data_IF_303779032850
#
_entry.id   IF_303779032850
#
_cell.length_a   1.000
_cell.length_b   1.000
_cell.length_c   1.000
_cell.angle_alpha   90.00
_cell.angle_beta   90.00
_cell.angle_gamma   90.00
#
_symmetry.space_group_name_H-M   'P 1'
#
loop_
_entity.id
_entity.type
_entity.pdbx_description
1 polymer ?
#
# COMPACT_ATOMS: atom_id res chain seq x y z
N UNK A 1 -2.39 -32.02 11.72
CA UNK A 1 -1.21 -31.11 11.50
C UNK A 1 -1.27 -30.07 10.76
N UNK A 2 -1.29 -28.61 11.30
CA UNK A 2 -1.48 -27.25 10.29
C UNK A 2 0.00 -27.01 9.83
N UNK A 3 -0.21 -26.86 8.55
CA UNK A 3 0.65 -25.92 8.04
C UNK A 3 0.57 -24.51 7.95
N UNK A 4 1.29 -23.66 8.74
CA UNK A 4 1.33 -22.12 8.71
C UNK A 4 2.40 -21.74 7.65
N UNK A 5 2.32 -21.26 6.91
CA UNK A 5 3.05 -20.26 6.29
C UNK A 5 3.02 -18.95 6.50
N UNK A 6 3.99 -18.70 7.76
CA UNK A 6 3.81 -17.27 8.22
C UNK A 6 5.15 -16.38 7.20
N UNK A 7 4.16 -15.24 6.66
CA UNK A 7 5.25 -14.52 6.00
C UNK A 7 6.26 -14.17 6.83
N UNK A 8 7.50 -13.89 5.73
CA UNK A 8 8.46 -13.66 6.20
C UNK A 8 8.75 -12.24 7.35
N UNK A 9 9.42 -13.15 8.08
CA UNK A 9 9.91 -12.63 9.65
C UNK A 9 10.07 -10.83 8.93
N UNK A 10 9.87 -9.93 9.21
CA UNK A 10 10.32 -8.54 9.38
C UNK A 10 10.09 -8.22 11.05
N UNK A 11 10.85 -7.43 11.65
CA UNK A 11 11.05 -7.46 13.19
C UNK A 11 9.34 -6.85 13.27
N UNK A 12 9.06 -7.28 14.63
CA UNK A 12 7.94 -6.72 15.20
C UNK A 12 6.51 -6.66 14.58
N UNK A 13 5.43 -7.17 13.69
CA UNK A 13 4.97 -6.87 12.85
C UNK A 13 4.20 -8.57 13.06
N UNK A 14 2.34 -8.25 13.31
CA UNK A 14 1.82 -9.36 13.80
C UNK A 14 1.79 -10.70 12.34
N UNK A 15 1.73 -11.87 12.84
CA UNK A 15 2.00 -12.67 11.77
C UNK A 15 0.56 -13.32 11.09
N UNK A 16 1.03 -12.54 9.70
CA UNK A 16 -0.72 -12.79 8.92
C UNK A 16 -0.50 -13.92 8.37
N UNK A 17 -1.56 -14.51 8.59
CA UNK A 17 -1.76 -15.79 7.98
C UNK A 17 -2.05 -16.01 6.26
N UNK A 18 -1.14 -16.30 5.50
CA UNK A 18 -1.33 -15.96 4.20
C UNK A 18 -2.16 -16.98 3.27
N UNK A 19 -1.84 -18.30 3.68
CA UNK A 19 -2.37 -19.58 3.37
C UNK A 19 -2.58 -20.35 4.27
N UNK A 20 -3.64 -20.86 4.77
CA UNK A 20 -3.80 -22.10 5.73
C UNK A 20 -4.20 -23.42 4.97
N UNK A 21 -3.86 -24.44 5.69
CA UNK A 21 -3.83 -25.87 4.76
C UNK A 21 -4.38 -26.57 5.58
N UNK A 22 -5.63 -27.12 5.85
CA UNK A 22 -6.11 -28.35 6.62
C UNK A 22 -6.55 -29.62 5.94
N UNK A 23 -6.40 -30.87 6.61
CA UNK A 23 -6.54 -31.81 5.74
C UNK A 23 -8.21 -31.84 6.38
N UNK A 24 -8.94 -32.81 4.81
CA UNK A 24 -10.22 -33.19 5.08
C UNK A 24 -10.56 -33.93 4.50
N UNK A 25 -10.61 -35.30 5.67
CA UNK A 25 -10.08 -36.73 4.77
C UNK A 25 -9.36 -37.12 4.50
N UNK A 26 -9.21 -37.34 3.19
CA UNK A 26 -8.23 -37.12 2.47
C UNK A 26 -7.92 -36.66 1.60
N UNK A 27 -8.44 -35.33 1.34
CA UNK A 27 -8.58 -34.18 0.71
C UNK A 27 -7.51 -32.69 1.47
N UNK A 28 -6.87 -32.21 0.92
CA UNK A 28 -6.59 -31.08 1.64
C UNK A 28 -7.12 -29.37 1.36
N UNK A 29 -7.18 -28.82 2.12
CA UNK A 29 -8.44 -27.71 2.01
C UNK A 29 -7.49 -26.57 1.91
N UNK A 30 -6.82 -26.05 1.22
CA UNK A 30 -6.65 -24.60 1.14
C UNK A 30 -6.90 -23.37 1.57
N UNK A 31 -7.29 -22.58 2.38
CA UNK A 31 -7.53 -21.16 2.39
C UNK A 31 -6.76 -20.04 2.62
N UNK A 32 -6.85 -18.94 1.69
CA UNK A 32 -5.73 -17.77 1.56
C UNK A 32 -6.75 -16.75 2.46
N UNK A 33 -6.10 -15.71 2.96
CA UNK A 33 -5.98 -14.43 3.62
C UNK A 33 -6.35 -13.78 2.28
N UNK A 34 -6.99 -12.05 2.92
CA UNK A 34 -7.25 -11.31 2.05
C UNK A 34 -5.58 -10.57 1.35
N UNK A 35 -4.78 -11.82 0.87
CA UNK A 35 -3.55 -11.03 0.13
C UNK A 35 -3.42 -11.63 -1.12
N UNK A 36 -3.02 -10.83 -1.87
CA UNK A 36 -2.31 -11.48 -3.21
C UNK A 36 -1.29 -10.73 -3.73
N UNK A 37 -0.73 -11.85 -5.05
CA UNK A 37 0.70 -11.96 -5.20
C UNK A 37 1.06 -12.97 -5.77
N UNK A 38 2.12 -13.10 -5.97
CA UNK A 38 3.08 -14.42 -6.00
C UNK A 38 3.87 -14.62 -4.87
N UNK A 39 4.41 -15.61 -4.69
CA UNK A 39 5.62 -16.09 -3.93
C UNK A 39 6.26 -17.40 -4.57
N UNK A 40 7.10 -17.53 -3.77
CA UNK A 40 8.18 -18.88 -4.24
C UNK A 40 8.26 -19.05 -2.24
N UNK A 41 7.97 -20.56 -2.13
CA UNK A 41 8.60 -21.11 -0.73
C UNK A 41 8.20 -22.36 -0.99
N UNK A 42 9.87 -23.05 -0.85
CA UNK A 42 10.17 -24.80 -0.75
C UNK A 42 10.19 -25.18 -2.09
N UNK A 43 10.48 -24.18 -2.93
CA UNK A 43 10.65 -24.33 -4.58
C UNK A 43 9.46 -24.53 -4.96
N UNK A 44 8.54 -24.38 -4.33
CA UNK A 44 6.25 -24.04 -4.99
C UNK A 44 6.69 -22.57 -5.36
N UNK A 45 5.93 -22.36 -6.39
CA UNK A 45 5.35 -20.71 -7.29
C UNK A 45 3.67 -21.02 -6.42
N UNK A 46 3.59 -19.95 -5.62
CA UNK A 46 2.35 -19.88 -5.12
C UNK A 46 1.58 -18.10 -5.73
N UNK A 47 1.19 -18.72 -6.30
CA UNK A 47 0.09 -17.30 -7.21
C UNK A 47 -1.72 -17.23 -6.91
N UNK A 48 -1.59 -15.89 -5.98
CA UNK A 48 -2.62 -15.72 -5.44
C UNK A 48 -3.45 -14.63 -6.08
N UNK A 49 -4.39 -15.34 -6.47
CA UNK A 49 -5.59 -13.82 -7.49
C UNK A 49 -6.62 -13.44 -6.42
N UNK A 50 -6.68 -12.14 -6.73
CA UNK A 50 -7.75 -11.46 -6.25
C UNK A 50 -9.47 -12.02 -6.28
N UNK A 51 -10.13 -12.08 -5.90
CA UNK A 51 -11.35 -12.54 -5.49
C UNK A 51 -12.77 -11.85 -6.63
N UNK A 52 -11.63 -10.53 -6.70
CA UNK A 52 -12.87 -10.09 -7.80
C UNK A 52 -12.15 -9.67 -8.63
N UNK A 53 -12.65 -8.83 -9.83
CA UNK A 53 -11.77 -8.40 -11.08
C UNK A 53 -10.57 -7.94 -10.90
N UNK A 54 -9.27 -8.17 -11.75
CA UNK A 54 -8.56 -7.44 -11.90
C UNK A 54 -8.77 -5.76 -12.31
N UNK A 55 -9.73 -5.88 -13.36
CA UNK A 55 -9.60 -4.29 -13.48
C UNK A 55 -10.29 -3.92 -12.10
N UNK A 56 -10.88 -3.51 -10.82
CA UNK A 56 -11.22 -3.40 -10.05
C UNK A 56 -9.72 -3.52 -9.00
N UNK A 57 -9.03 -4.63 -9.16
CA UNK A 57 -7.76 -4.66 -7.95
C UNK A 57 -6.98 -3.44 -8.79
N UNK A 58 -7.03 -2.99 -10.15
CA UNK A 58 -5.90 -2.25 -10.66
C UNK A 58 -6.82 -0.72 -10.23
N UNK A 59 -8.13 -0.11 -10.45
CA UNK A 59 -8.24 0.73 -9.80
C UNK A 59 -8.30 1.79 -8.73
N UNK A 60 -8.05 0.24 -7.75
CA UNK A 60 -8.00 0.47 -6.44
C UNK A 60 -6.19 1.04 -6.02
N UNK A 61 -5.43 0.18 -6.95
CA UNK A 61 -4.06 0.44 -6.60
C UNK A 61 -4.20 2.10 -7.51
N UNK A 62 -5.03 2.38 -7.93
CA UNK A 62 -4.42 3.73 -8.93
C UNK A 62 -4.90 4.65 -7.67
N UNK A 63 -6.24 4.63 -7.13
CA UNK A 63 -6.70 5.54 -6.13
C UNK A 63 -5.69 5.43 -4.62
N UNK A 64 -4.71 4.52 -4.55
CA UNK A 64 -4.18 4.59 -3.58
C UNK A 64 -2.79 5.13 -3.90
N UNK A 65 -2.31 5.37 -5.12
CA UNK A 65 -1.07 6.17 -5.56
C UNK A 65 -2.00 7.68 -5.95
N UNK A 66 -2.94 8.08 -5.24
CA UNK A 66 -3.65 9.32 -5.82
C UNK A 66 -4.24 9.43 -7.59
N UNK A 67 -3.92 8.29 -8.30
CA UNK A 67 -4.59 8.85 -9.60
C UNK A 67 -6.13 8.41 -9.58
N UNK A 68 -6.53 9.10 -10.14
CA UNK A 68 -8.17 9.42 -9.91
C UNK A 68 -8.59 9.26 -11.44
N UNK A 69 -7.99 9.76 -12.70
CA UNK A 69 -8.42 9.58 -13.81
C UNK A 69 -9.26 8.25 -14.52
N UNK A 70 -10.57 8.48 -14.69
CA UNK A 70 -11.21 7.41 -15.36
C UNK A 70 -10.36 7.21 -16.78
N UNK A 71 -9.50 7.97 -17.62
CA UNK A 71 -9.21 7.76 -18.84
C UNK A 71 -7.73 7.46 -18.86
N UNK A 72 -6.78 6.76 -17.60
CA UNK A 72 -5.88 6.55 -17.68
C UNK A 72 -5.81 4.83 -18.41
N UNK A 73 -6.42 4.87 -19.75
CA UNK A 73 -6.24 3.84 -20.71
C UNK A 73 -4.38 4.00 -20.92
N UNK A 74 -3.79 2.82 -20.00
CA UNK A 74 -2.77 2.76 -20.24
C UNK A 74 -2.32 2.31 -22.01
N UNK A 75 -1.95 3.39 -22.69
CA UNK A 75 -1.77 2.89 -24.25
C UNK A 75 -0.51 2.23 -24.50
N UNK A 76 -0.93 0.75 -23.73
CA UNK A 76 -0.25 -0.66 -24.31
C UNK A 76 -1.21 -1.38 -25.20
N UNK A 77 -1.05 -1.15 -26.90
CA UNK A 77 -2.04 -2.54 -26.97
C UNK A 77 -1.69 -3.33 -26.99
N UNK A 78 -1.59 -3.90 -25.69
CA UNK A 78 -1.63 -5.62 -24.84
C UNK A 78 -2.38 -6.05 -24.42
N UNK A 79 -3.07 -6.60 -24.83
CA UNK A 79 -3.84 -7.46 -23.80
C UNK A 79 -3.94 -7.80 -22.64
N UNK A 80 -4.15 -7.27 -21.81
CA UNK A 80 -3.99 -7.22 -20.28
C UNK A 80 -4.19 -9.03 -19.82
N UNK A 81 -3.07 -9.45 -19.59
CA UNK A 81 -2.78 -11.02 -19.45
C UNK A 81 -2.26 -10.52 -18.21
N UNK A 82 -2.70 -11.57 -17.00
CA UNK A 82 -2.21 -11.85 -15.73
C UNK A 82 -0.88 -11.42 -15.30
N UNK A 83 -0.12 -11.24 -16.26
CA UNK A 83 1.24 -10.58 -16.14
C UNK A 83 1.01 -9.01 -15.64
N UNK A 84 0.62 -8.37 -16.15
CA UNK A 84 0.58 -6.80 -15.76
C UNK A 84 -0.24 -6.44 -14.71
N UNK A 85 -1.36 -7.17 -14.12
CA UNK A 85 -1.48 -7.10 -12.37
C UNK A 85 -0.27 -7.02 -11.43
N UNK A 86 -0.02 -8.26 -12.34
CA UNK A 86 1.75 -8.48 -10.80
C UNK A 86 2.50 -7.27 -11.00
N UNK A 87 2.83 -6.40 -12.31
CA UNK A 87 3.55 -5.43 -12.14
C UNK A 87 3.23 -4.43 -12.42
N UNK A 88 1.68 -4.11 -11.80
CA UNK A 88 1.15 -2.96 -11.22
C UNK A 88 1.23 -3.43 -9.95
N UNK A 89 1.71 -4.17 -9.08
CA UNK A 89 1.62 -4.40 -7.63
C UNK A 89 3.09 -4.11 -7.36
N UNK A 90 3.94 -4.70 -8.22
CA UNK A 90 5.40 -4.41 -8.06
C UNK A 90 5.60 -2.98 -8.04
N UNK A 91 4.98 -2.11 -8.71
CA UNK A 91 4.96 -0.72 -8.95
C UNK A 91 4.75 0.27 -8.05
N UNK A 92 3.42 -0.13 -7.54
CA UNK A 92 2.81 0.38 -6.19
C UNK A 92 3.46 0.19 -5.13
N UNK A 93 3.93 -0.99 -4.91
CA UNK A 93 4.98 -1.45 -3.59
C UNK A 93 6.12 -0.71 -3.24
N UNK A 94 7.19 -0.75 -4.76
CA UNK A 94 8.10 -0.01 -5.52
C UNK A 94 7.68 1.62 -4.28
N UNK A 95 6.93 2.14 -5.09
CA UNK A 95 6.83 3.67 -4.71
C UNK A 95 6.79 3.90 -3.45
N UNK A 96 5.61 2.63 -2.98
CA UNK A 96 5.03 3.17 -1.50
C UNK A 96 6.46 2.87 -0.64
N UNK A 97 7.23 2.04 -0.46
CA UNK A 97 7.80 1.99 -0.22
C UNK A 97 9.44 3.18 -0.14
N UNK A 98 9.30 3.49 -1.38
CA UNK A 98 10.29 4.78 -1.65
C UNK A 98 9.66 5.89 -1.32
N UNK A 99 8.92 6.12 -1.03
CA UNK A 99 8.44 7.42 -1.03
C UNK A 99 8.68 7.41 0.87
N UNK A 100 8.40 6.07 1.50
CA UNK A 100 8.37 5.89 3.37
C UNK A 100 9.64 6.10 3.41
N UNK A 101 10.73 5.07 3.01
CA UNK A 101 12.32 5.10 2.93
C UNK A 101 13.02 6.67 2.72
N UNK A 102 12.28 7.60 1.74
CA UNK A 102 12.93 9.01 1.51
C UNK A 102 12.76 9.38 2.68
N UNK A 103 11.75 9.61 3.38
CA UNK A 103 11.68 10.77 4.62
C UNK A 103 13.18 11.21 5.15
N UNK A 104 14.25 10.32 5.45
CA UNK A 104 14.98 10.36 6.28
C UNK A 104 16.41 10.57 5.11
N UNK A 105 16.22 10.93 4.06
CA UNK A 105 16.72 10.82 2.50
C UNK A 105 17.28 9.60 2.04
N UNK A 106 18.73 9.42 1.59
CA UNK A 106 19.30 9.05 0.59
C UNK A 106 20.45 7.99 1.68
N UNK A 107 20.25 6.76 1.28
CA UNK A 107 21.72 5.79 1.80
C UNK A 107 22.98 6.94 1.68
N UNK A 108 23.60 7.34 2.39
CA UNK A 108 25.51 7.59 3.09
C UNK A 108 25.98 6.79 3.19
N UNK A 109 27.02 6.53 2.94
CA UNK A 109 28.63 6.25 3.25
C UNK A 109 29.52 7.12 3.18
N UNK A 110 30.44 7.14 4.34
CA UNK A 110 31.35 8.22 4.82
C UNK A 110 32.36 7.25 3.78
N UNK A 111 33.02 8.63 2.94
CA UNK A 111 34.13 7.60 1.87
C UNK A 111 35.35 9.32 1.91
N UNK A 112 36.29 8.78 2.27
CA UNK A 112 37.69 9.39 2.18
C UNK A 112 37.96 9.92 1.15
N UNK A 113 38.14 11.76 0.33
CA UNK A 113 38.35 12.08 -0.29
C UNK A 113 39.52 12.66 -0.28
N UNK A 114 41.11 12.21 -1.26
CA UNK A 114 41.90 13.23 -1.24
C UNK A 114 41.63 14.34 -1.81
N UNK A 115 42.71 15.61 -1.26
CA UNK A 115 42.79 16.92 -1.51
C UNK A 115 44.38 17.39 -2.07
N UNK A 116 44.48 18.03 -2.90
CA UNK A 116 45.65 18.89 -3.10
C UNK A 116 45.31 20.40 -3.50
N UNK A 117 45.00 21.05 -2.63
CA UNK A 117 44.70 22.51 -2.53
C UNK A 117 45.16 23.05 -1.48
N UNK A 118 44.93 24.67 -1.71
CA UNK A 118 46.06 25.78 -0.88
C UNK A 118 45.49 25.47 0.84
N UNK A 119 43.98 24.77 0.58
CA UNK A 119 43.26 25.14 2.01
C UNK A 119 43.48 23.65 2.73
N UNK A 120 43.91 23.16 3.70
CA UNK A 120 43.75 22.01 4.81
C UNK A 120 42.30 21.62 4.24
N UNK A 121 42.15 20.59 4.07
CA UNK A 121 41.06 19.88 4.26
C UNK A 121 41.11 18.51 5.22
N UNK A 122 40.50 18.38 6.38
CA UNK A 122 40.66 17.18 7.09
C UNK A 122 42.19 17.19 7.52
N UNK A 123 42.55 15.78 7.56
CA UNK A 123 43.86 15.71 8.09
C UNK A 123 44.95 15.65 6.67
N UNK A 124 46.32 16.11 6.90
CA UNK A 124 47.53 15.71 6.03
C UNK A 124 47.60 14.57 5.92
N UNK A 125 47.53 14.22 4.49
CA UNK A 125 48.23 13.06 3.53
C UNK A 125 49.77 12.93 4.06
N UNK A 126 50.42 12.34 5.22
CA UNK A 126 51.99 12.59 5.33
C UNK A 126 52.75 12.09 4.32
N UNK A 127 52.26 10.97 4.11
CA UNK A 127 52.78 10.36 2.76
C UNK A 127 53.26 10.99 1.48
N UNK A 128 51.94 11.42 1.36
CA UNK A 128 51.64 12.47 0.08
C UNK A 128 52.38 13.73 0.00
N UNK A 129 52.45 13.92 1.10
CA UNK A 129 52.97 15.73 1.67
C UNK A 129 54.41 15.13 1.77
N UNK A 130 54.85 14.23 2.34
CA UNK A 130 56.18 14.05 1.79
C UNK A 130 57.16 14.05 0.50
N UNK A 131 56.33 13.12 -0.62
CA UNK A 131 56.32 12.90 -1.41
C UNK A 131 56.52 13.90 -2.53
N UNK A 132 55.03 15.07 -2.77
CA UNK A 132 54.60 15.70 -3.93
C UNK A 132 54.75 16.96 -3.26
N UNK A 133 54.85 17.48 -1.79
CA UNK A 133 54.63 18.62 -1.65
C UNK A 133 56.11 19.41 -1.21
N UNK A 134 56.87 18.86 -1.23
CA UNK A 134 58.48 19.33 -0.29
C UNK A 134 59.14 19.35 -1.71
N UNK A 135 59.81 20.59 -1.76
CA UNK A 135 59.34 21.61 -1.06
C UNK A 135 58.28 22.52 -1.27
N UNK A 136 57.48 23.09 -0.62
CA UNK A 136 56.39 23.51 -0.60
C UNK A 136 55.73 24.67 -1.63
N UNK A 137 55.28 24.16 -2.16
CA UNK A 137 54.12 24.93 -3.45
C UNK A 137 53.04 25.29 -3.59
N UNK A 138 52.88 25.68 -2.59
CA UNK A 138 51.57 26.55 -2.31
C UNK A 138 50.15 25.55 -1.84
N UNK A 139 50.35 23.97 -2.10
CA UNK A 139 49.36 22.74 -2.14
C UNK A 139 49.66 22.18 -1.03
N UNK A 140 48.87 21.83 -0.44
CA UNK A 140 49.05 20.60 0.74
C UNK A 140 47.85 19.19 0.36
N UNK A 141 48.72 18.47 0.46
CA UNK A 141 47.58 16.68 0.45
C UNK A 141 47.42 16.42 1.19
N UNK A 142 46.30 16.87 1.26
CA UNK A 142 45.22 16.15 2.61
C UNK A 142 44.42 15.28 2.22
N UNK A 143 43.23 14.28 3.56
CA UNK A 143 42.64 13.31 3.33
C UNK A 143 41.27 13.82 4.28
N UNK A 144 40.21 14.45 3.79
CA UNK A 144 39.01 14.56 4.46
C UNK A 144 38.18 13.48 4.74
N UNK A 145 37.19 13.12 5.40
CA UNK A 145 36.23 11.87 5.55
C UNK A 145 34.66 12.65 5.82
N UNK A 146 34.11 12.69 4.27
CA UNK A 146 32.97 13.36 4.17
C UNK A 146 31.82 11.65 3.84
N UNK A 147 30.67 12.54 4.32
CA UNK A 147 29.27 11.59 3.83
C UNK A 147 28.89 11.87 2.80
N UNK A 148 28.73 11.11 1.84
CA UNK A 148 28.59 10.80 0.25
C UNK A 148 27.39 9.71 -0.07
N UNK A 149 26.37 10.01 -1.01
CA UNK A 149 25.05 9.36 -1.08
C UNK A 149 26.06 7.96 -1.81
N UNK A 150 25.32 6.65 -2.01
CA UNK A 150 25.75 5.59 -2.39
C UNK A 150 25.77 5.67 -3.88
N UNK A 151 25.89 6.09 -5.04
CA UNK A 151 26.04 5.47 -6.29
C UNK A 151 25.37 4.70 -6.59
N UNK A 152 25.50 3.28 -6.26
CA UNK A 152 25.04 2.13 -7.17
C UNK A 152 23.40 2.09 -6.15
N UNK A 153 23.18 2.74 -5.03
CA UNK A 153 21.75 2.69 -4.78
C UNK A 153 21.42 3.99 -6.17
N UNK A 154 21.90 4.85 -5.95
CA UNK A 154 21.27 5.99 -6.52
C UNK A 154 20.80 5.50 -7.77
N UNK A 155 21.82 5.22 -8.80
CA UNK A 155 21.64 4.16 -9.84
C UNK A 155 20.60 3.06 -9.98
N UNK A 156 20.66 2.64 -9.27
CA UNK A 156 19.57 1.13 -9.20
C UNK A 156 18.11 2.23 -9.01
N UNK A 157 17.81 2.64 -8.05
CA UNK A 157 16.57 3.30 -7.65
C UNK A 157 15.98 4.34 -9.11
N UNK A 158 16.98 5.14 -9.97
CA UNK A 158 16.55 5.90 -11.01
C UNK A 158 16.66 4.95 -12.20
N UNK A 159 16.85 3.93 -12.27
CA UNK A 159 16.92 2.91 -13.23
C UNK A 159 15.40 2.45 -13.19
N UNK A 160 14.85 1.79 -12.15
CA UNK A 160 13.81 1.59 -11.90
C UNK A 160 12.48 2.54 -12.00
N UNK A 161 12.71 3.53 -11.42
CA UNK A 161 11.40 4.90 -11.73
C UNK A 161 11.56 5.40 -13.28
N UNK A 162 12.93 4.97 -13.69
CA UNK A 162 12.65 5.16 -15.23
C UNK A 162 12.03 4.32 -15.96
N UNK A 163 11.95 3.10 -15.56
CA UNK A 163 11.00 2.25 -15.77
C UNK A 163 9.80 2.47 -16.24
N UNK A 164 9.39 2.28 -14.83
CA UNK A 164 7.55 2.60 -14.53
C UNK A 164 7.44 4.05 -14.86
N UNK A 165 8.34 5.04 -15.27
CA UNK A 165 7.85 6.30 -16.18
C UNK A 165 7.62 6.05 -17.51
N UNK A 166 8.46 5.29 -18.39
CA UNK A 166 7.97 4.61 -19.53
C UNK A 166 6.71 3.97 -19.57
N UNK A 167 6.44 3.36 -18.72
CA UNK A 167 5.31 2.36 -18.74
C UNK A 167 3.78 2.88 -17.96
N UNK A 168 4.10 3.75 -16.85
CA UNK A 168 2.53 4.23 -16.36
C UNK A 168 3.44 5.64 -15.29
N UNK A 169 3.61 6.43 -16.22
CA UNK A 169 4.22 7.76 -15.72
C UNK A 169 3.91 8.35 -14.05
N UNK A 170 2.05 8.05 -14.50
CA UNK A 170 1.28 8.10 -12.93
C UNK A 170 1.29 7.43 -12.14
N UNK A 171 2.02 6.51 -11.92
CA UNK A 171 2.29 6.18 -10.67
C UNK A 171 3.67 6.81 -9.93
N UNK A 172 4.29 8.02 -10.55
CA UNK A 172 5.52 8.36 -10.29
C UNK A 172 5.05 10.07 -9.62
N UNK A 173 3.45 10.15 -9.27
CA UNK A 173 3.05 11.56 -9.61
C UNK A 173 3.39 12.24 -8.06
N UNK A 174 3.28 11.21 -6.77
CA UNK A 174 2.87 11.66 -5.48
C UNK A 174 4.95 11.35 -5.21
N UNK A 175 6.05 11.17 -5.87
CA UNK A 175 7.10 10.66 -6.03
C UNK A 175 8.07 11.28 -6.89
N UNK A 176 7.82 12.21 -7.55
CA UNK A 176 7.81 13.47 -8.53
C UNK A 176 9.06 13.71 -7.89
N UNK A 177 9.32 14.82 -6.84
CA UNK A 177 10.40 15.18 -5.88
C UNK A 177 11.58 14.26 -6.08
N UNK A 178 11.39 13.32 -5.89
CA UNK A 178 12.34 12.02 -5.93
C UNK A 178 12.61 11.57 -7.05
N UNK A 179 12.07 11.82 -7.83
CA UNK A 179 12.58 11.63 -8.98
C UNK A 179 13.55 12.82 -9.48
N UNK A 180 12.82 14.01 -9.57
CA UNK A 180 13.80 14.92 -9.65
C UNK A 180 15.65 14.69 -9.01
N UNK A 181 15.05 14.18 -7.48
CA UNK A 181 16.89 13.93 -6.72
C UNK A 181 17.26 12.88 -7.22
N UNK A 182 17.04 11.95 -7.44
CA UNK A 182 17.39 11.09 -8.17
C UNK A 182 18.63 11.05 -9.11
N UNK A 183 17.58 11.91 -10.39
CA UNK A 183 18.29 12.26 -11.62
C UNK A 183 19.26 13.57 -11.79
N UNK A 184 19.61 14.37 -10.50
CA UNK A 184 20.25 14.90 -10.44
C UNK A 184 21.63 14.26 -9.74
N UNK A 185 21.61 13.34 -9.03
CA UNK A 185 22.60 12.62 -8.68
C UNK A 185 22.95 11.06 -9.45
N UNK A 186 21.58 10.87 -10.18
CA UNK A 186 22.32 9.90 -11.19
C UNK A 186 23.73 9.38 -11.71
N UNK A 187 24.73 8.41 -11.80
CA UNK A 187 25.93 8.59 -12.83
C UNK A 187 25.31 8.03 -13.87
N UNK A 188 26.52 8.23 -14.84
CA UNK A 188 26.07 7.63 -16.74
C UNK A 188 26.42 6.44 -16.84
N UNK A 189 26.66 5.73 -15.39
CA UNK A 189 26.90 4.15 -15.69
C UNK A 189 25.64 3.45 -16.37
N UNK A 190 25.84 2.27 -16.89
CA UNK A 190 24.61 1.12 -17.32
C UNK A 190 25.08 0.40 -15.90
N UNK A 191 23.59 -0.29 -15.44
CA UNK A 191 23.27 -0.50 -14.21
C UNK A 191 23.15 -2.11 -14.90
N UNK A 192 23.84 -2.87 -13.89
CA UNK A 192 24.06 -4.31 -14.42
C UNK A 192 23.87 -5.18 -13.10
N UNK A 193 23.22 -6.36 -13.33
CA UNK A 193 22.90 -6.95 -11.96
C UNK A 193 23.89 -7.26 -11.18
N UNK A 194 25.69 -6.66 -11.61
CA UNK A 194 26.83 -6.35 -10.37
C UNK A 194 26.60 -5.65 -9.50
N UNK A 195 25.90 -4.43 -10.10
CA UNK A 195 25.47 -3.27 -9.24
C UNK A 195 24.55 -3.21 -8.90
N UNK A 196 23.26 -4.12 -9.43
CA UNK A 196 22.17 -4.40 -8.20
C UNK A 196 22.76 -4.98 -6.42
N UNK A 197 23.42 -6.15 -7.03
CA UNK A 197 23.92 -6.98 -6.09
C UNK A 197 25.15 -5.87 -5.05
N UNK A 198 25.67 -5.01 -5.31
CA UNK A 198 26.59 -4.16 -4.85
C UNK A 198 25.48 -3.44 -4.08
N UNK A 199 24.27 -2.67 -4.59
CA UNK A 199 23.52 -1.67 -3.99
C UNK A 199 22.76 -2.68 -2.64
N UNK A 200 22.15 -3.94 -2.44
CA UNK A 200 21.43 -4.72 -1.93
C UNK A 200 22.30 -5.48 -0.96
N UNK A 201 23.98 -5.30 -1.14
CA UNK A 201 24.79 -5.79 0.24
C UNK A 201 25.84 -4.63 0.39
N UNK A 202 24.91 -3.59 0.32
CA UNK A 202 25.98 -1.95 1.17
C UNK A 202 25.47 -2.16 2.46
N UNK A 203 27.03 -2.01 3.00
CA UNK A 203 26.86 -1.91 4.66
C UNK A 203 26.26 -0.74 5.00
N UNK A 204 25.72 0.59 4.84
CA UNK A 204 24.41 1.34 4.92
C UNK A 204 23.31 1.04 4.93
N UNK A 205 22.88 -0.02 4.54
CA UNK A 205 21.81 -0.83 4.84
C UNK A 205 21.73 -1.83 6.00
N UNK A 206 22.60 -1.54 6.79
CA UNK A 206 22.70 -2.23 8.02
C UNK A 206 22.02 -1.44 9.29
N UNK A 207 21.78 -0.17 9.06
CA UNK A 207 21.60 1.02 9.64
C UNK A 207 20.69 1.20 9.79
N UNK A 208 19.38 1.21 10.54
CA UNK A 208 17.77 1.46 10.99
C UNK A 208 17.61 2.37 10.10
N UNK A 209 17.99 3.56 9.85
CA UNK A 209 17.74 4.56 9.61
C UNK A 209 17.78 4.15 7.97
N UNK A 210 18.58 3.26 7.27
CA UNK A 210 18.48 2.91 5.62
C UNK A 210 18.13 1.12 5.56
N UNK A 211 17.73 0.77 6.57
CA UNK A 211 17.24 -0.51 6.52
C UNK A 211 16.27 -0.48 5.39
N UNK A 212 14.49 0.27 5.28
CA UNK A 212 14.03 0.36 4.61
C UNK A 212 14.54 0.19 2.95
N UNK A 213 15.27 0.79 2.51
CA UNK A 213 15.71 0.47 1.10
C UNK A 213 16.24 -0.83 0.85
N UNK A 214 16.14 -1.78 1.47
CA UNK A 214 16.64 -2.90 1.05
C UNK A 214 15.21 -3.54 0.06
N UNK A 215 14.38 -3.27 1.12
CA UNK A 215 13.35 -3.62 0.26
C UNK A 215 12.79 -3.35 -0.44
N UNK A 216 12.96 -1.85 -0.92
CA UNK A 216 12.92 -1.03 -2.37
C UNK A 216 14.05 -1.44 -3.27
N UNK A 217 14.53 -2.09 -2.95
CA UNK A 217 16.15 -1.89 -4.02
C UNK A 217 15.40 -3.68 -4.35
N UNK A 218 15.13 -4.56 -3.53
CA UNK A 218 14.53 -5.77 -3.71
C UNK A 218 13.42 -5.51 -4.87
N UNK A 219 12.35 -4.45 -4.86
CA UNK A 219 11.45 -4.56 -5.74
C UNK A 219 11.73 -3.76 -7.05
N UNK A 220 12.90 -3.02 -6.83
CA UNK A 220 14.05 -2.29 -8.01
C UNK A 220 14.60 -3.61 -8.89
N UNK A 221 15.26 -4.59 -8.49
CA UNK A 221 15.56 -5.76 -8.76
C UNK A 221 14.18 -5.97 -9.90
N UNK A 222 13.55 -6.16 -9.17
CA UNK A 222 12.19 -7.42 -10.12
C UNK A 222 11.83 -6.35 -11.60
N UNK A 223 11.13 -4.41 -10.97
CA UNK A 223 10.77 -3.67 -12.14
C UNK A 223 12.46 -3.73 -13.19
N UNK A 224 13.66 -4.12 -13.31
CA UNK A 224 14.70 -4.02 -14.23
C UNK A 224 15.12 -5.15 -14.52
N UNK A 225 15.00 -6.81 -13.77
CA UNK A 225 14.97 -7.48 -14.77
C UNK A 225 13.88 -7.92 -15.50
N UNK A 226 12.72 -7.38 -15.18
CA UNK A 226 11.55 -8.04 -15.72
C UNK A 226 10.83 -8.83 -14.57
N UNK A 227 9.76 -9.64 -14.74
CA UNK A 227 9.02 -10.58 -13.89
C UNK A 227 9.57 -12.04 -14.34
N UNK A 228 11.17 -12.32 -14.79
CA UNK A 228 11.70 -13.37 -14.87
C UNK A 228 12.51 -13.75 -13.39
N UNK A 229 11.42 -14.43 -12.54
CA UNK A 229 12.16 -15.09 -11.67
C UNK A 229 12.88 -15.82 -11.54
N UNK A 230 13.83 -15.84 -12.57
CA UNK A 230 15.03 -16.63 -12.96
C UNK A 230 16.13 -16.49 -12.16
N UNK A 231 16.28 -17.44 -11.03
CA UNK A 231 17.10 -17.31 -10.14
C UNK A 231 18.30 -18.21 -10.54
N UNK A 232 19.40 -17.88 -10.77
CA UNK A 232 20.36 -18.49 -10.37
C UNK A 232 21.03 -18.20 -9.36
N UNK A 233 20.89 -18.21 -8.19
CA UNK A 233 21.30 -18.21 -7.13
C UNK A 233 22.14 -19.66 -6.20
N UNK A 234 23.18 -19.57 -5.99
CA UNK A 234 24.24 -20.25 -5.21
C UNK A 234 23.50 -20.62 -3.91
N UNK A 235 22.76 -21.94 -3.80
CA UNK A 235 22.15 -22.52 -2.57
C UNK A 235 21.88 -22.34 -1.42
N UNK A 236 20.98 -20.97 -1.45
CA UNK A 236 20.63 -20.46 -0.21
C UNK A 236 18.78 -19.87 -0.87
N UNK A 237 17.78 -21.13 -0.57
CA UNK A 237 16.64 -20.59 -0.72
C UNK A 237 16.21 -19.53 0.18
N UNK A 238 16.14 -18.03 -0.61
CA UNK A 238 16.40 -17.19 -0.32
C UNK A 238 14.20 -17.00 -1.05
N UNK A 239 13.09 -17.10 0.41
CA UNK A 239 12.02 -17.08 -0.42
C UNK A 239 11.69 -15.41 -0.55
N UNK A 240 11.66 -15.09 -1.62
CA UNK A 240 10.78 -14.18 -2.56
C UNK A 240 9.85 -14.15 -2.98
N UNK A 241 9.10 -13.06 -3.15
CA UNK A 241 7.52 -12.90 -3.39
C UNK A 241 7.04 -11.39 -3.33
N UNK A 242 6.15 -10.98 -4.17
CA UNK A 242 5.28 -9.94 -3.70
C UNK A 242 3.86 -10.04 -3.78
N UNK A 243 3.56 -9.75 -2.25
CA UNK A 243 2.04 -10.09 -1.72
C UNK A 243 1.46 -8.62 -0.63
N UNK A 244 0.64 -8.23 -1.74
CA UNK A 244 -0.47 -6.89 -0.83
C UNK A 244 -1.81 -7.32 -0.31
N UNK A 245 -2.03 -6.89 1.00
CA UNK A 245 -3.05 -6.99 1.67
C UNK A 245 -4.29 -6.01 0.88
N UNK A 246 -5.10 -6.61 0.22
CA UNK A 246 -6.30 -6.05 -0.75
C UNK A 246 -7.36 -5.79 0.56
N UNK A 247 -7.35 -5.75 1.68
CA UNK A 247 -8.76 -5.42 2.91
C UNK A 247 -7.84 -3.73 2.85
N UNK A 248 -6.77 -4.05 3.67
CA UNK A 248 -5.96 -2.76 3.59
C UNK A 248 -6.08 -1.82 2.68
N UNK A 249 -6.23 -2.41 1.17
CA UNK A 249 -5.92 -1.77 -0.11
C UNK A 249 -7.42 -1.16 -0.73
N UNK A 250 -8.33 -2.09 -0.08
CA UNK A 250 -9.78 -1.62 -0.23
C UNK A 250 -10.51 -0.62 0.58
N UNK A 251 -9.77 -0.47 1.87
CA UNK A 251 -9.74 0.71 3.13
C UNK A 251 -9.30 1.84 2.30
N UNK A 252 -7.90 1.65 1.88
CA UNK A 252 -7.48 3.31 1.20
C UNK A 252 -8.04 3.71 0.28
N UNK A 253 -9.04 2.56 -0.42
CA UNK A 253 -9.61 2.80 -1.80
C UNK A 253 -10.91 3.85 -1.49
N UNK A 254 -11.85 3.06 -0.48
CA UNK A 254 -12.81 3.90 -0.43
C UNK A 254 -13.00 4.78 0.78
N UNK A 255 -11.57 5.40 0.92
CA UNK A 255 -11.07 6.57 1.97
C UNK A 255 -11.28 8.04 1.41
N UNK A 256 -9.82 7.30 -0.11
CA UNK A 256 -9.47 8.12 -0.94
C UNK A 256 -11.06 8.48 -1.63
N UNK A 257 -12.22 7.71 -2.17
CA UNK A 257 -13.07 8.09 -2.87
C UNK A 257 -14.25 8.85 -1.97
N UNK A 258 -14.35 8.90 -0.79
CA UNK A 258 -14.98 9.60 0.15
C UNK A 258 -14.21 10.87 0.27
N UNK A 259 -12.59 11.04 0.49
CA UNK A 259 -11.98 12.28 0.47
C UNK A 259 -12.23 13.55 -0.65
N UNK A 260 -12.32 12.53 -1.54
CA UNK A 260 -12.73 13.05 -3.44
C UNK A 260 -14.04 13.55 -3.30
N UNK A 261 -14.86 13.09 -2.73
CA UNK A 261 -16.53 13.64 -3.21
C UNK A 261 -16.88 14.16 -1.89
N UNK A 262 -16.54 14.23 -0.89
CA UNK A 262 -16.72 14.96 0.28
C UNK A 262 -16.15 15.90 0.78
N UNK A 263 -15.87 16.48 0.13
CA UNK A 263 -14.63 18.21 0.53
C UNK A 263 -15.06 18.73 1.50
N UNK A 264 -16.32 18.89 1.57
CA UNK A 264 -16.82 19.81 3.22
C UNK A 264 -16.72 19.09 4.30
N UNK A 265 -16.63 17.14 4.26
CA UNK A 265 -16.06 16.98 5.37
C UNK A 265 -14.61 16.20 5.89
N UNK A 266 -14.08 16.26 6.86
CA UNK A 266 -13.00 15.64 7.28
C UNK A 266 -12.93 14.49 7.17
N UNK A 267 -12.56 13.29 6.46
CA UNK A 267 -12.72 12.04 6.22
C UNK A 267 -11.09 11.09 6.90
N UNK A 268 -10.80 10.43 7.88
CA UNK A 268 -9.59 9.97 8.42
C UNK A 268 -10.21 8.44 8.78
N UNK A 269 -8.80 7.37 8.98
CA UNK A 269 -8.91 6.30 9.85
C UNK A 269 -8.40 6.61 11.10
N UNK A 270 -9.75 7.33 12.43
CA UNK A 270 -8.46 7.11 14.08
C UNK A 270 -8.35 6.23 14.07
N UNK A 271 -7.22 6.20 15.04
CA UNK A 271 -6.47 5.33 15.95
C UNK A 271 -6.64 5.63 17.77
N UNK A 272 -8.00 5.05 18.02
CA UNK A 272 -8.31 5.91 19.37
C UNK A 272 -8.51 5.02 20.12
N UNK A 273 -7.44 5.37 21.73
CA UNK A 273 -7.16 4.54 22.89
C UNK A 273 -8.52 5.06 23.88
N UNK A 274 -8.91 3.74 24.59
CA UNK A 274 -9.88 3.64 25.75
C UNK A 274 -9.92 4.44 26.58
N UNK A 275 -8.24 3.82 26.97
CA UNK A 275 -7.82 4.23 28.40
C UNK A 275 -7.30 5.81 28.57
N UNK A 276 -7.54 6.74 27.32
CA UNK A 276 -6.97 7.96 27.49
C UNK A 276 -7.84 8.78 27.76
N UNK A 277 -8.92 8.31 27.69
CA UNK A 277 -10.70 8.97 28.04
C UNK A 277 -11.25 8.45 28.99
N UNK A 278 -11.07 7.31 29.56
CA UNK A 278 -12.22 6.54 30.47
C UNK A 278 -11.14 6.75 32.51
N UNK A 279 -9.98 7.15 32.25
CA UNK A 279 -9.43 7.83 33.21
C UNK A 279 -8.33 6.24 33.50
N UNK A 280 -7.71 6.48 34.40
CA UNK A 280 -6.47 5.20 34.83
C UNK A 280 -6.94 4.10 35.23
N UNK A 281 -8.22 3.91 35.43
CA UNK A 281 -9.25 2.41 36.37
C UNK A 281 -9.64 1.62 35.22
N UNK A 282 -9.39 1.77 33.77
CA UNK A 282 -9.57 0.25 32.97
C UNK A 282 -8.27 -0.29 32.76
N UNK A 283 -8.94 -1.26 33.73
CA UNK A 283 -8.00 -2.85 33.14
C UNK A 283 -7.53 -3.48 31.81
N UNK A 284 -8.18 -2.27 30.76
CA UNK A 284 -7.85 -2.62 29.18
C UNK A 284 -7.74 -2.08 28.61
N UNK A 285 -6.21 -1.85 28.46
CA UNK A 285 -5.75 -1.45 27.35
C UNK A 285 -6.34 -1.09 25.56
N UNK A 286 -7.25 -1.24 25.73
CA UNK A 286 -7.84 -1.26 24.14
C UNK A 286 -8.13 -0.27 22.77
N UNK A 287 -7.68 -0.61 22.19
CA UNK A 287 -7.84 0.47 20.83
C UNK A 287 -9.30 0.00 19.69
N UNK A 288 -9.95 1.35 19.55
CA UNK A 288 -10.90 1.29 18.93
C UNK A 288 -10.28 2.11 17.82
N UNK A 289 -10.55 1.54 16.65
CA UNK A 289 -10.05 1.52 15.21
C UNK A 289 -11.15 1.46 14.29
N UNK A 290 -11.70 2.30 13.84
CA UNK A 290 -12.88 2.54 12.92
C UNK A 290 -11.99 2.63 11.24
N UNK A 291 -12.57 1.95 10.44
CA UNK A 291 -11.85 2.48 8.93
C UNK A 291 -11.97 3.22 8.89
N UNK A 292 -13.27 4.28 8.41
CA UNK A 292 -13.15 5.18 7.82
C UNK A 292 -14.67 6.33 9.06
N UNK A 293 -13.73 7.34 9.49
CA UNK A 293 -14.92 8.35 10.29
C UNK A 293 -14.67 9.38 9.28
N UNK A 294 -15.97 10.40 9.06
CA UNK A 294 -16.25 11.14 8.64
C UNK A 294 -16.96 12.01 9.13
N UNK A 295 -16.40 13.40 9.55
CA UNK A 295 -16.55 14.68 10.73
C UNK A 295 -17.26 15.98 9.41
N UNK A 296 -18.06 16.27 10.19
CA UNK A 296 -18.37 17.79 9.84
C UNK A 296 -19.35 18.33 10.75
N UNK A 297 -18.34 19.00 11.70
CA UNK A 297 -19.07 20.11 13.02
C UNK A 297 -18.89 18.84 14.07
N UNK A 298 -20.47 18.48 14.43
CA UNK A 298 -21.17 17.49 15.17
C UNK A 298 -21.38 16.48 14.62
N UNK A 299 -21.42 16.43 13.46
CA UNK A 299 -21.94 15.12 12.50
C UNK A 299 -20.59 14.28 12.57
N UNK A 300 -21.14 12.88 12.16
CA UNK A 300 -20.17 12.03 12.47
C UNK A 300 -21.13 10.52 11.12
N UNK A 301 -19.70 10.55 10.35
CA UNK A 301 -20.44 8.84 9.55
C UNK A 301 -18.99 7.78 10.13
N UNK A 302 -19.54 6.84 10.27
CA UNK A 302 -18.48 5.86 10.55
C UNK A 302 -18.79 4.40 9.50
N UNK A 303 -17.90 4.14 8.98
CA UNK A 303 -17.70 3.09 8.20
C UNK A 303 -16.95 2.62 8.42
N UNK A 304 -16.90 0.46 8.51
CA UNK A 304 -16.42 -0.30 8.32
C UNK A 304 -16.12 -0.99 7.05
N UNK A 305 -15.35 -1.42 6.75
CA UNK A 305 -14.46 -1.89 5.08
C UNK A 305 -14.57 -3.76 5.06
N UNK A 306 -15.25 -4.11 4.37
CA UNK A 306 -15.21 -6.15 4.35
C UNK A 306 -14.26 -6.17 3.33
N UNK A 307 -13.84 -7.00 3.03
CA UNK A 307 -13.16 -7.42 1.96
C UNK A 307 -13.82 -8.60 1.47
N UNK A 308 -14.42 -8.84 1.43
CA UNK A 308 -15.13 -10.31 1.72
C UNK A 308 -16.62 -10.76 0.42
N UNK A 309 -16.90 -11.56 0.36
CA UNK A 309 -17.78 -11.98 -0.68
C UNK A 309 -19.03 -11.72 0.38
N UNK A 310 -20.06 -11.18 -0.13
CA UNK A 310 -21.20 -10.64 0.54
C UNK A 310 -22.67 -11.81 0.51
N UNK A 311 -22.31 -12.90 1.65
CA UNK A 311 -24.06 -13.55 1.11
C UNK A 311 -24.97 -13.13 2.15
N UNK A 312 -25.89 -12.98 0.97
CA UNK A 312 -27.26 -12.53 0.93
C UNK A 312 -28.31 -13.70 1.31
N UNK A 313 -28.09 -13.92 2.04
CA UNK A 313 -28.78 -15.33 3.39
C UNK A 313 -30.38 -14.98 3.32
N UNK A 314 -31.28 -14.38 2.51
CA UNK A 314 -32.50 -14.25 3.00
C UNK A 314 -33.29 -15.11 3.67
N UNK A 315 -32.68 -14.48 4.84
CA UNK A 315 -33.39 -15.53 5.89
C UNK A 315 -35.22 -15.27 6.04
N UNK A 316 -35.74 -16.50 6.30
CA UNK A 316 -37.27 -15.78 5.69
C UNK A 316 -38.24 -15.22 6.80
N UNK A 317 -38.24 -13.42 6.23
CA UNK A 317 -38.55 -12.61 6.77
C UNK A 317 -37.84 -10.98 6.17
N UNK A 318 -37.34 -11.18 5.18
CA UNK A 318 -36.53 -9.64 4.26
C UNK A 318 -35.25 -9.50 5.07
N UNK A 319 -34.38 -10.18 5.87
CA UNK A 319 -33.27 -9.61 6.88
C UNK A 319 -32.45 -10.30 6.12
N UNK A 320 -31.06 -9.18 5.96
CA UNK A 320 -29.86 -9.10 5.73
C UNK A 320 -29.20 -10.09 6.98
N UNK A 321 -28.45 -11.07 6.63
CA UNK A 321 -27.94 -12.01 7.35
C UNK A 321 -26.33 -11.26 7.43
N UNK A 322 -25.77 -10.22 8.33
CA UNK A 322 -24.64 -9.88 8.66
C UNK A 322 -24.00 -10.39 9.25
N UNK A 323 -22.42 -10.59 8.99
CA UNK A 323 -21.79 -11.07 10.61
C UNK A 323 -21.35 -10.90 11.48
N UNK A 324 -21.93 -11.54 12.42
CA UNK A 324 -22.48 -11.25 13.87
C UNK A 324 -21.36 -10.26 14.57
N UNK A 325 -19.96 -10.77 14.17
CA UNK A 325 -18.90 -9.56 14.90
C UNK A 325 -18.59 -8.17 13.92
N UNK A 326 -19.04 -8.46 12.46
CA UNK A 326 -19.24 -7.07 11.66
C UNK A 326 -20.25 -6.32 12.18
N UNK A 327 -21.29 -6.47 12.57
CA UNK A 327 -22.43 -5.61 12.87
C UNK A 327 -22.14 -5.37 14.93
N UNK A 328 -21.61 -5.90 15.70
CA UNK A 328 -20.69 -5.33 16.88
C UNK A 328 -19.60 -4.65 16.49
N UNK A 329 -18.82 -4.99 16.01
CA UNK A 329 -17.71 -3.88 15.57
C UNK A 329 -18.41 -2.49 15.16
N UNK A 330 -19.05 -2.27 14.06
CA UNK A 330 -19.62 -1.18 13.76
C UNK A 330 -20.58 -0.79 15.17
N UNK A 331 -21.09 -1.08 15.86
CA UNK A 331 -22.02 -0.47 16.66
C UNK A 331 -21.82 0.01 17.67
N UNK A 332 -20.42 -0.65 17.98
CA UNK A 332 -19.11 -0.33 19.31
C UNK A 332 -18.81 0.98 18.24
N UNK A 333 -18.87 1.47 17.59
CA UNK A 333 -17.84 2.73 16.97
C UNK A 333 -18.73 3.37 16.56
N UNK A 334 -19.87 3.30 16.50
CA UNK A 334 -21.31 4.28 16.44
C UNK A 334 -21.37 4.48 17.92
N UNK A 335 -22.14 3.72 18.39
CA UNK A 335 -22.08 4.28 20.18
C UNK A 335 -20.98 4.81 20.71
N UNK A 336 -20.05 4.70 20.79
CA UNK A 336 -18.54 5.67 21.01
C UNK A 336 -18.86 6.91 20.44
N UNK A 337 -19.28 7.72 19.44
CA UNK A 337 -19.16 8.68 19.02
C UNK A 337 -20.53 9.24 19.64
N UNK A 338 -22.02 8.49 19.35
CA UNK A 338 -23.04 8.95 19.93
C UNK A 338 -22.63 9.21 21.80
N UNK A 339 -21.78 8.53 22.55
CA UNK A 339 -21.40 9.35 23.83
C UNK A 339 -20.63 10.02 23.83
N UNK A 340 -19.76 10.23 22.89
CA UNK A 340 -18.88 11.68 22.86
C UNK A 340 -19.67 13.04 22.34
N UNK A 341 -20.89 12.65 22.14
CA UNK A 341 -22.14 14.19 21.80
C UNK A 341 -21.92 14.25 20.58
N UNK A 342 -21.17 13.20 19.77
CA UNK A 342 -21.61 13.94 18.25
C UNK A 342 -23.30 13.22 17.78
N UNK A 343 -23.25 13.79 16.51
CA UNK A 343 -24.67 13.38 16.01
C UNK A 343 -24.17 12.38 15.13
N UNK A 344 -24.27 10.99 15.09
CA UNK A 344 -23.97 10.01 14.19
C UNK A 344 -25.40 9.85 13.36
N UNK A 345 -24.81 10.12 12.28
CA UNK A 345 -25.84 10.23 10.98
C UNK A 345 -26.14 8.96 10.18
N UNK A 346 -24.86 8.51 10.05
CA UNK A 346 -24.85 6.93 9.11
C UNK A 346 -23.86 6.45 9.74
N UNK A 347 -23.60 5.06 9.97
CA UNK A 347 -22.93 4.30 10.43
C UNK A 347 -23.30 2.62 9.40
N UNK A 348 -21.84 2.25 9.44
CA UNK A 348 -22.60 1.41 7.99
C UNK A 348 -20.91 0.05 7.83
N UNK A 349 -21.35 -0.48 7.23
CA UNK A 349 -20.43 -1.82 6.58
C UNK A 349 -20.38 -1.71 4.71
N UNK A 350 -19.28 -1.77 4.75
CA UNK A 350 -19.09 -1.00 2.98
C UNK A 350 -18.39 -2.55 2.53
N UNK A 351 -18.42 -3.06 1.06
CA UNK A 351 -18.17 -4.38 0.89
C UNK A 351 -17.99 -4.11 -0.92
N UNK A 352 -17.26 -4.67 -1.67
CA UNK A 352 -17.27 -5.27 -2.83
C UNK A 352 -18.48 -6.28 -3.19
N UNK A 353 -19.55 -5.51 -4.27
CA UNK A 353 -20.67 -6.36 -4.44
C UNK A 353 -20.83 -6.79 -5.33
N UNK A 354 -20.79 -8.27 -5.28
CA UNK A 354 -20.30 -9.14 -6.43
C UNK A 354 -22.29 -9.13 -7.37
N UNK A 355 -23.07 -9.23 -6.15
CA UNK A 355 -24.66 -9.43 -6.81
C UNK A 355 -25.74 -8.27 -6.11
N UNK A 356 -26.13 -7.44 -7.17
CA UNK A 356 -26.83 -6.39 -6.65
C UNK A 356 -28.00 -7.06 -5.99
N UNK A 357 -28.37 -6.47 -4.62
CA UNK A 357 -29.87 -6.54 -3.96
C UNK A 357 -30.73 -6.51 -4.16
N UNK A 358 -31.14 -5.75 -5.15
CA UNK A 358 -32.29 -5.29 -6.02
C UNK A 358 -32.25 -4.83 -6.92
N UNK A 359 -32.46 -4.74 -7.95
CA UNK A 359 -32.59 -3.79 -9.58
C UNK A 359 -33.72 -2.44 -8.35
N UNK A 360 -33.03 -1.05 -9.25
CA UNK A 360 -32.97 0.28 -8.94
C UNK A 360 -33.27 0.54 -7.68
N UNK A 361 -32.46 0.23 -6.61
CA UNK A 361 -32.10 0.85 -5.09
C UNK A 361 -30.74 1.82 -5.24
N UNK A 362 -30.96 3.00 -5.06
CA UNK A 362 -29.74 4.03 -4.69
C UNK A 362 -28.63 3.13 -3.64
N UNK A 363 -29.03 2.56 -2.20
CA UNK A 363 -28.44 1.81 -1.43
C UNK A 363 -28.69 0.23 -1.51
N UNK A 364 -27.91 -0.68 -0.97
CA UNK A 364 -27.96 -2.11 -1.00
C UNK A 364 -29.17 -2.27 -0.14
N UNK A 365 -29.15 -1.81 1.44
CA UNK A 365 -29.97 -1.79 2.63
C UNK A 365 -29.41 -0.84 3.18
N UNK A 366 -30.77 -0.13 4.01
CA UNK A 366 -30.62 1.14 4.65
C UNK A 366 -31.93 1.09 5.77
N UNK A 367 -31.14 0.99 6.94
CA UNK A 367 -32.44 0.83 8.41
C UNK A 367 -32.35 2.28 9.13
N UNK A 368 -33.07 2.67 10.47
CA UNK A 368 -33.11 2.96 11.31
C UNK A 368 -31.79 2.55 12.28
N UNK A 369 -31.32 2.66 12.74
CA UNK A 369 -30.21 2.23 14.06
C UNK A 369 -30.84 2.27 15.44
N UNK A 370 -31.21 1.36 15.82
CA UNK A 370 -32.05 1.00 16.89
C UNK A 370 -33.09 1.75 17.35
N UNK A 371 -34.07 2.23 16.21
CA UNK A 371 -35.25 3.15 16.35
C UNK A 371 -34.99 4.47 16.47
N UNK A 372 -33.75 4.83 16.02
CA UNK A 372 -33.31 5.71 15.88
C UNK A 372 -34.16 6.79 14.64
N UNK A 373 -34.37 7.54 14.61
CA UNK A 373 -35.00 7.77 13.57
C UNK A 373 -34.11 9.35 12.73
N UNK A 374 -32.96 9.64 13.35
CA UNK A 374 -32.11 10.79 13.00
C UNK A 374 -30.62 10.16 12.84
N UNK A 375 -30.56 8.44 13.11
CA UNK A 375 -29.18 8.32 12.19
C UNK A 375 -29.52 6.96 11.58
N UNK A 376 -28.88 6.26 10.69
CA UNK A 376 -28.92 5.24 9.50
C UNK A 376 -28.32 4.49 9.67
N UNK A 377 -28.38 2.96 9.85
CA UNK A 377 -27.54 1.78 9.70
C UNK A 377 -27.61 1.44 8.21
N UNK A 378 -26.38 1.36 7.25
CA UNK A 378 -26.65 0.91 5.91
C UNK A 378 -25.56 -0.19 5.86
N UNK A 379 -25.93 -0.67 5.09
CA UNK A 379 -24.83 -1.85 3.91
C UNK A 379 -24.77 -1.98 2.59
N UNK A 380 -23.55 -1.53 1.99
CA UNK A 380 -23.51 -1.17 0.80
C UNK A 380 -21.76 -1.01 0.55
N UNK A 381 -21.86 -0.58 -0.66
CA UNK A 381 -20.20 -0.63 -1.16
C UNK A 381 -20.19 -0.62 -3.11
N UNK A 382 -19.10 -0.50 -3.41
CA UNK A 382 -19.04 -0.90 -4.65
C UNK A 382 -19.37 -1.71 -5.53
N UNK A 383 -20.93 -1.92 -6.26
CA UNK A 383 -21.36 -3.01 -7.21
C UNK A 383 -20.44 -3.55 -8.41
N UNK A 384 -20.24 -4.12 -8.26
CA UNK A 384 -19.04 -5.28 -9.01
C UNK A 384 -19.86 -6.19 -9.73
N UNK A 385 -21.01 -6.55 -9.71
CA UNK A 385 -21.87 -7.30 -10.32
C UNK A 385 -21.67 -6.93 -12.11
N UNK A 386 -21.97 -7.93 -13.01
CA UNK A 386 -21.63 -8.05 -14.26
C UNK A 386 -20.81 -7.03 -15.17
N UNK A 387 -19.64 -6.73 -14.37
CA UNK A 387 -18.39 -5.93 -14.51
C UNK A 387 -17.57 -6.86 -16.22
N UNK A 388 -18.46 -6.07 -16.90
CA UNK A 388 -17.62 -6.53 -18.62
C UNK A 388 -16.09 -6.21 -18.54
N UNK A 389 -15.54 -6.74 -18.69
CA UNK A 389 -13.68 -5.99 -19.28
C UNK A 389 -14.02 -5.43 -20.93
N UNK A 390 -14.15 -4.38 -20.67
CA UNK A 390 -14.14 -3.27 -21.61
C UNK A 390 -12.67 -2.94 -21.86
N UNK A 391 -12.35 -2.79 -23.25
CA UNK A 391 -10.88 -2.69 -23.20
C UNK A 391 -10.79 -1.02 -23.47
N UNK A 392 -11.69 -0.41 -24.19
CA UNK A 392 -11.62 1.33 -24.31
C UNK A 392 -11.67 1.89 -23.01
N UNK A 393 -12.71 1.22 -22.30
CA UNK A 393 -13.11 2.36 -21.56
C UNK A 393 -12.98 1.55 -19.95
N UNK A 394 -11.90 0.66 -19.51
CA UNK A 394 -11.57 -0.10 -18.55
C UNK A 394 -12.21 0.19 -17.30
N UNK A 395 -12.09 1.61 -16.77
CA UNK A 395 -13.00 2.36 -15.38
C UNK A 395 -14.16 2.74 -15.57
N UNK A 396 -14.62 3.19 -16.90
CA UNK A 396 -15.87 3.93 -16.98
C UNK A 396 -16.93 2.92 -16.29
N UNK A 397 -17.74 2.15 -16.18
CA UNK A 397 -18.10 1.18 -15.36
C UNK A 397 -18.23 1.44 -14.07
N UNK A 398 -16.92 1.10 -13.28
CA UNK A 398 -16.72 1.03 -11.80
C UNK A 398 -16.67 2.41 -11.66
N UNK A 399 -16.77 3.60 -12.09
CA UNK A 399 -16.30 5.24 -11.91
C UNK A 399 -18.23 5.55 -12.24
N UNK A 400 -18.98 5.16 -13.12
CA UNK A 400 -20.37 4.87 -12.55
C UNK A 400 -21.14 4.55 -11.64
N UNK A 401 -20.34 3.10 -10.80
CA UNK A 401 -20.62 2.73 -9.91
C UNK A 401 -19.94 3.12 -8.60
N UNK A 402 -19.33 3.93 -8.25
CA UNK A 402 -18.20 4.66 -7.47
C UNK A 402 -19.14 5.93 -7.17
N UNK A 403 -20.05 6.33 -8.54
CA UNK A 403 -20.87 8.35 -8.30
C UNK A 403 -22.41 7.60 -8.11
N UNK A 404 -22.78 6.26 -8.07
CA UNK A 404 -24.17 5.42 -7.66
C UNK A 404 -24.01 5.73 -5.62
N UNK A 405 -22.63 5.05 -5.60
CA UNK A 405 -22.63 4.53 -4.22
C UNK A 405 -22.40 5.91 -3.55
N UNK A 406 -21.96 7.04 -4.18
CA UNK A 406 -21.43 8.20 -3.70
C UNK A 406 -22.89 9.06 -3.23
N UNK A 407 -23.97 8.84 -4.53
CA UNK A 407 -25.17 9.90 -4.56
C UNK A 407 -26.03 9.12 -3.41
N UNK A 408 -26.07 7.89 -3.15
CA UNK A 408 -26.99 7.46 -2.60
C UNK A 408 -26.46 7.87 -1.00
N UNK A 409 -25.30 7.96 -0.57
CA UNK A 409 -24.85 8.26 1.07
C UNK A 409 -25.12 9.56 0.80
N UNK A 410 -24.81 11.02 -0.28
CA UNK A 410 -25.33 12.06 -0.18
C UNK A 410 -26.85 12.52 -0.32
N UNK A 411 -28.07 11.50 -0.81
CA UNK A 411 -29.09 11.46 -0.76
C UNK A 411 -29.26 11.12 0.27
N UNK A 412 -29.29 9.98 1.36
CA UNK A 412 -29.08 9.67 2.91
C UNK A 412 -29.02 11.40 3.79
N UNK A 413 -28.18 11.75 3.50
CA UNK A 413 -27.76 12.45 4.46
C UNK A 413 -28.73 14.45 4.03
N UNK A 414 -29.60 14.22 2.99
CA UNK A 414 -29.96 15.44 3.09
C UNK A 414 -31.54 14.96 3.45
N UNK A 415 -32.09 13.23 4.31
CA UNK A 415 -32.88 13.50 4.93
C UNK A 415 -32.68 13.05 6.56
N UNK A 416 -31.36 13.31 6.68
CA UNK A 416 -31.34 13.19 8.01
C UNK A 416 -30.62 14.59 8.66
#
# INVERSE_FOLDING_TARGET
RFLLVTGVQTCALPIYLIISIKKDGENYLAQTGNYVGKFKWEGLEIDIKSRFSNTFLERMLNFANDIFLDDVSITGKDSINELDISKYIIYYMFVQNLEKAFLLGLPKAYKSIEHHEMKLKGKIDINKFIKYDIPFQGKISSVSREQKEIQEIIDVLYKAVKIIDKNNKAFLKNISHIKTHLKQYKSNNYVSNETINKALKSKALQNPIFAPYKKVLEYARFIINGNNIEEKNDGKQETFGFIINVAELFEIYITKLLQKEFSDWYVESPHLRLDERFGKTYLYSRKIIPDIVMTKNKDVIVFDTKYKKMNFNYVKGNGVDVDRNDFFQINTYMSYYQNQNYNVKIGGLLYPIEKSFKENKDICHSQTWFGNLNTKFIIDGIDLSDLKEDKENKFAQISKREQKFIEGIKKLLKYL
#
